data_IF_345073992698
#
_entry.id   IF_345073992698
#
_cell.length_a   1.000
_cell.length_b   1.000
_cell.length_c   1.000
_cell.angle_alpha   90.00
_cell.angle_beta   90.00
_cell.angle_gamma   90.00
#
_symmetry.space_group_name_H-M   'P 1'
#
loop_
_entity.id
_entity.type
_entity.pdbx_description
1 polymer ?
#
# COMPACT_ATOMS: atom_id res chain seq x y z
N UNK A 1 13.98 14.05 -21.75
CA UNK A 1 14.08 12.82 -20.84
C UNK A 1 13.69 11.52 -21.48
N UNK A 2 14.39 10.46 -22.04
CA UNK A 2 13.77 9.32 -22.88
C UNK A 2 12.99 8.44 -22.04
N UNK A 3 11.82 8.64 -22.08
CA UNK A 3 10.14 7.35 -21.49
C UNK A 3 11.14 6.11 -21.58
N UNK A 4 11.88 5.42 -22.38
CA UNK A 4 12.57 4.18 -22.04
C UNK A 4 14.06 4.08 -20.67
N UNK A 5 14.27 5.10 -20.50
CA UNK A 5 14.81 5.22 -18.85
C UNK A 5 14.26 5.16 -17.86
N UNK A 6 12.78 5.66 -17.90
CA UNK A 6 12.56 5.30 -16.90
C UNK A 6 11.90 4.08 -16.70
N UNK A 7 11.55 3.66 -17.32
CA UNK A 7 10.71 1.83 -17.89
C UNK A 7 12.11 0.70 -16.89
N UNK A 8 13.23 1.08 -16.98
CA UNK A 8 13.89 0.60 -15.91
C UNK A 8 14.05 0.32 -14.69
N UNK A 9 13.34 -0.44 -14.04
CA UNK A 9 13.25 -0.62 -12.43
C UNK A 9 14.65 -0.39 -11.28
N UNK A 10 15.69 -0.58 -12.08
CA UNK A 10 16.85 0.03 -11.57
C UNK A 10 17.03 1.45 -11.28
N UNK A 11 17.01 1.87 -12.31
CA UNK A 11 17.47 3.47 -12.33
C UNK A 11 16.26 4.24 -11.78
N UNK A 12 15.16 3.87 -11.97
CA UNK A 12 13.98 4.37 -11.05
C UNK A 12 13.70 4.65 -9.65
N UNK A 13 14.51 3.51 -9.21
CA UNK A 13 15.06 3.38 -7.83
C UNK A 13 16.05 4.08 -7.27
N UNK A 14 17.09 4.99 -8.37
CA UNK A 14 17.82 5.50 -7.63
C UNK A 14 17.69 6.90 -7.65
N UNK A 15 16.65 7.32 -8.46
CA UNK A 15 15.96 8.68 -8.78
C UNK A 15 15.46 8.82 -7.22
N UNK A 16 14.93 8.18 -6.38
CA UNK A 16 13.67 8.42 -5.84
C UNK A 16 14.42 9.06 -4.14
N UNK A 17 13.95 9.71 -3.78
CA UNK A 17 14.11 10.44 -2.37
C UNK A 17 14.01 9.40 -1.67
N UNK A 18 15.01 9.18 -0.18
CA UNK A 18 15.43 8.51 0.32
C UNK A 18 13.45 8.16 1.63
N UNK A 19 12.89 9.38 1.54
CA UNK A 19 11.72 9.31 2.16
C UNK A 19 10.86 7.81 1.75
N UNK A 20 10.36 8.78 -0.01
CA UNK A 20 9.72 7.17 -0.73
C UNK A 20 10.04 6.03 -0.53
N UNK A 21 11.77 5.80 -0.62
CA UNK A 21 12.62 4.37 -0.63
C UNK A 21 12.53 3.60 0.80
N UNK A 22 11.85 4.66 2.25
CA UNK A 22 11.44 4.21 3.54
C UNK A 22 10.03 4.01 3.26
N UNK A 23 9.18 4.62 2.52
CA UNK A 23 7.79 4.49 2.45
C UNK A 23 7.44 2.79 1.69
N UNK A 24 8.21 2.82 0.59
CA UNK A 24 8.32 1.44 -0.22
C UNK A 24 8.90 0.24 0.63
N UNK A 25 9.66 0.33 1.41
CA UNK A 25 9.91 -0.75 2.47
C UNK A 25 8.85 -0.71 3.52
N UNK A 26 8.08 -0.09 3.67
CA UNK A 26 7.10 0.15 4.89
C UNK A 26 5.94 -0.48 3.93
N UNK A 27 6.12 -0.09 2.74
CA UNK A 27 4.51 -0.67 2.03
C UNK A 27 4.78 -2.60 1.55
N UNK A 28 5.97 -2.55 1.45
CA UNK A 28 6.52 -3.94 1.35
C UNK A 28 6.29 -4.67 1.88
N UNK A 29 6.33 -4.46 3.53
CA UNK A 29 6.22 -5.14 5.16
C UNK A 29 5.16 -5.49 5.37
N UNK A 30 3.98 -4.17 5.34
CA UNK A 30 2.40 -4.23 5.38
C UNK A 30 1.63 -4.66 4.19
N UNK A 31 3.11 -4.80 2.87
CA UNK A 31 1.66 -5.88 2.01
C UNK A 31 2.08 -7.79 2.34
N UNK A 32 3.42 -7.80 2.85
CA UNK A 32 3.74 -9.11 3.20
C UNK A 32 2.47 -9.49 4.41
N UNK A 33 2.72 -8.73 5.53
CA UNK A 33 1.95 -8.91 6.48
C UNK A 33 0.02 -9.01 6.32
N UNK A 34 -0.56 -8.32 5.48
CA UNK A 34 -1.64 -8.29 5.38
C UNK A 34 -1.69 -9.59 4.32
N UNK A 35 -1.02 -10.04 3.05
CA UNK A 35 -1.07 -11.14 2.09
C UNK A 35 -1.24 -12.56 3.38
N UNK A 36 0.15 -12.34 4.28
CA UNK A 36 0.07 -13.86 5.18
C UNK A 36 -1.10 -13.83 5.84
N UNK A 37 -1.87 -13.13 6.57
CA UNK A 37 -2.96 -12.68 7.48
C UNK A 37 -3.93 -13.21 6.78
N UNK A 38 -4.42 -12.85 5.70
CA UNK A 38 -5.37 -13.08 4.55
C UNK A 38 -5.32 -14.54 4.38
N UNK A 39 -4.56 -15.09 4.12
CA UNK A 39 -4.22 -16.51 3.85
C UNK A 39 -4.24 -17.33 4.79
N UNK A 40 -3.55 -17.02 6.55
CA UNK A 40 -3.95 -18.18 7.19
C UNK A 40 -5.27 -17.80 7.37
N UNK A 41 -6.30 -16.98 7.29
CA UNK A 41 -7.97 -17.19 7.10
C UNK A 41 -7.85 -17.79 6.34
N UNK A 42 -7.77 -18.03 4.86
CA UNK A 42 -8.42 -18.67 3.66
C UNK A 42 -7.90 -20.30 3.90
N UNK A 43 -6.87 -20.27 4.66
CA UNK A 43 -6.36 -21.46 5.17
C UNK A 43 -6.59 -22.05 6.45
N UNK A 44 -6.77 -21.43 7.30
CA UNK A 44 -7.22 -21.56 8.86
C UNK A 44 -9.03 -22.07 8.59
N UNK A 45 -9.44 -21.81 7.92
CA UNK A 45 -11.07 -21.90 7.72
C UNK A 45 -11.30 -23.45 6.97
N UNK A 46 -10.04 -23.84 6.03
CA UNK A 46 -10.33 -25.48 5.83
C UNK A 46 -9.80 -26.60 7.11
N UNK A 47 -9.47 -25.90 8.22
CA UNK A 47 -9.34 -26.73 9.17
C UNK A 47 -10.13 -26.83 10.60
N UNK A 48 -10.94 -25.78 10.17
CA UNK A 48 -12.15 -26.26 11.46
C UNK A 48 -12.74 -27.19 11.56
N UNK A 49 -12.76 -27.97 11.85
CA UNK A 49 -13.44 -29.67 12.44
C UNK A 49 -13.09 -29.01 14.26
N UNK A 50 -13.05 -28.34 14.58
CA UNK A 50 -13.41 -27.60 16.14
C UNK A 50 -14.61 -27.73 16.61
N UNK A 51 -14.32 -27.91 18.34
CA UNK A 51 -15.70 -27.57 18.43
C UNK A 51 -16.68 -26.70 18.50
N UNK A 52 -17.53 -26.10 18.76
CA UNK A 52 -18.10 -25.07 18.63
C UNK A 52 -17.65 -23.56 19.46
N UNK A 53 -17.36 -23.75 20.39
CA UNK A 53 -16.82 -22.77 21.65
C UNK A 53 -15.53 -22.35 20.81
N UNK A 54 -14.63 -23.31 20.72
CA UNK A 54 -13.39 -23.03 19.59
C UNK A 54 -13.65 -22.50 18.52
N UNK A 55 -14.19 -22.74 17.51
CA UNK A 55 -14.78 -22.21 16.15
C UNK A 55 -14.75 -20.51 16.41
N UNK A 56 -16.16 -20.68 17.42
CA UNK A 56 -16.49 -18.68 17.80
C UNK A 56 -15.35 -18.05 17.89
N UNK A 57 -14.29 -18.57 19.28
CA UNK A 57 -13.01 -17.63 19.39
C UNK A 57 -12.37 -17.47 18.43
N UNK A 58 -11.97 -18.53 17.51
CA UNK A 58 -11.12 -18.63 16.24
C UNK A 58 -11.98 -17.44 15.11
N UNK A 59 -13.16 -17.79 15.31
CA UNK A 59 -13.48 -16.79 14.14
C UNK A 59 -13.20 -15.61 14.52
N UNK A 60 -13.92 -15.30 15.57
CA UNK A 60 -13.52 -13.51 16.21
C UNK A 60 -12.26 -12.94 16.31
N UNK A 61 -11.26 -13.97 16.60
CA UNK A 61 -9.73 -13.46 16.19
C UNK A 61 -9.17 -13.34 14.89
N UNK A 62 -10.11 -13.94 14.08
CA UNK A 62 -9.70 -14.15 12.08
C UNK A 62 -10.78 -12.51 11.97
N UNK A 63 -11.52 -12.18 12.78
CA UNK A 63 -12.43 -10.64 12.51
C UNK A 63 -11.62 -9.77 12.78
N UNK A 64 -11.27 -10.00 14.20
CA UNK A 64 -9.95 -8.82 14.66
C UNK A 64 -8.81 -8.73 13.81
N UNK A 65 -8.13 -9.52 13.30
CA UNK A 65 -7.33 -9.49 12.39
C UNK A 65 -7.56 -9.08 11.20
N UNK A 66 -8.56 -8.91 10.53
CA UNK A 66 -8.69 -8.32 9.31
C UNK A 66 -9.17 -7.51 9.72
N UNK A 67 -9.78 -6.67 11.09
CA UNK A 67 -10.12 -5.09 10.73
C UNK A 67 -8.92 -4.17 11.84
N UNK A 68 -7.60 -5.12 12.07
CA UNK A 68 -6.63 -4.40 12.06
C UNK A 68 -5.81 -3.97 10.79
N UNK A 69 -5.62 -5.49 9.90
CA UNK A 69 -5.38 -5.14 8.53
C UNK A 69 -5.74 -3.99 8.04
N UNK A 70 -7.12 -3.78 7.93
CA UNK A 70 -7.57 -2.74 7.29
C UNK A 70 -7.72 -1.25 7.98
N UNK A 71 -7.30 -1.16 9.44
CA UNK A 71 -6.92 0.32 10.17
C UNK A 71 -5.24 -0.31 9.64
N UNK A 72 -4.50 -0.59 9.57
CA UNK A 72 -3.09 -0.62 8.79
C UNK A 72 -3.24 0.15 7.53
N UNK A 73 -3.84 -0.74 6.72
CA UNK A 73 -3.56 -0.35 5.00
C UNK A 73 -4.28 1.45 5.34
N UNK A 74 -5.74 2.11 6.01
CA UNK A 74 -6.41 3.41 5.81
C UNK A 74 -4.92 3.50 6.56
N UNK A 75 -3.81 4.07 7.51
CA UNK A 75 -3.02 4.57 8.01
C UNK A 75 -1.46 4.37 6.89
N UNK A 76 -1.69 3.38 6.11
CA UNK A 76 -0.65 3.70 4.78
C UNK A 76 -1.01 4.36 3.92
N UNK A 77 -1.87 4.27 3.60
CA UNK A 77 -2.36 5.38 2.91
C UNK A 77 -2.85 6.36 2.92
N UNK A 78 -3.16 7.11 4.17
CA UNK A 78 -2.64 8.76 4.75
C UNK A 78 -1.48 8.28 5.03
N UNK A 79 -0.70 8.00 5.18
CA UNK A 79 0.95 8.17 5.16
C UNK A 79 1.44 8.52 4.37
N UNK A 80 0.81 8.04 3.20
CA UNK A 80 1.38 7.90 1.74
C UNK A 80 0.77 9.33 1.32
N UNK A 81 -0.38 9.74 1.29
CA UNK A 81 -0.93 11.07 1.05
C UNK A 81 0.23 12.07 1.57
N UNK A 82 0.21 11.72 2.91
CA UNK A 82 0.59 13.27 3.79
C UNK A 82 2.27 13.08 2.69
N UNK A 83 3.22 11.83 2.39
CA UNK A 83 4.59 12.03 1.70
C UNK A 83 4.37 12.65 0.49
N UNK A 84 3.51 12.30 -0.12
CA UNK A 84 3.44 13.15 -1.51
C UNK A 84 3.14 14.69 -0.99
N UNK A 85 2.26 15.01 -0.22
CA UNK A 85 2.04 16.58 0.15
C UNK A 85 3.04 17.28 0.86
N UNK A 86 4.17 16.62 1.37
CA UNK A 86 5.49 17.42 1.89
C UNK A 86 6.54 16.95 0.46
N UNK A 87 6.35 16.05 -0.22
CA UNK A 87 7.35 16.16 -1.34
C UNK A 87 6.97 17.51 -2.01
N UNK A 88 5.34 17.46 -2.79
CA UNK A 88 4.80 18.54 -3.39
C UNK A 88 4.78 20.07 -3.10
N UNK A 89 4.64 20.34 -2.17
CA UNK A 89 5.04 21.62 -0.76
C UNK A 89 6.85 21.91 -0.96
N UNK A 90 7.68 21.15 -1.00
CA UNK A 90 8.92 21.16 -0.90
C UNK A 90 9.49 21.44 -2.88
N UNK A 91 8.33 20.86 -3.54
CA UNK A 91 8.80 21.34 -4.99
C UNK A 91 7.96 22.65 -5.61
N UNK A 92 7.51 23.33 -4.54
CA UNK A 92 7.21 24.74 -5.31
C UNK A 92 7.85 25.60 -4.15
N UNK A 93 8.68 25.64 -3.45
CA UNK A 93 9.52 26.32 -2.11
C UNK A 93 10.51 26.87 -3.73
N UNK A 94 10.76 25.94 -4.72
CA UNK A 94 12.15 25.97 -5.06
C UNK A 94 11.63 27.16 -6.39
N UNK A 95 10.54 27.61 -6.80
CA UNK A 95 10.24 28.10 -7.77
C UNK A 95 10.80 29.92 -7.82
N UNK A 96 10.23 30.42 -6.57
CA UNK A 96 10.64 31.66 -7.12
C UNK A 96 12.23 31.93 -6.99
N UNK A 97 13.28 31.44 -7.38
CA UNK A 97 14.74 31.76 -7.55
C UNK A 97 15.47 31.75 -8.83
N UNK A 98 14.67 30.92 -9.68
CA UNK A 98 15.39 31.08 -10.96
C UNK A 98 14.38 30.47 -12.51
N UNK A 99 14.42 31.30 -13.32
CA UNK A 99 13.27 31.48 -14.44
C UNK A 99 13.87 30.20 -15.93
N UNK A 100 12.31 29.69 -16.36
CA UNK A 100 12.22 28.87 -17.19
C UNK A 100 13.35 27.48 -17.30
N UNK A 101 14.52 27.20 -17.00
CA UNK A 101 15.03 26.09 -16.80
C UNK A 101 14.24 25.04 -15.19
N UNK A 102 13.82 25.77 -14.20
CA UNK A 102 12.54 24.91 -13.61
C UNK A 102 11.90 24.42 -14.22
N UNK A 103 11.14 25.16 -14.68
CA UNK A 103 9.49 24.19 -14.60
C UNK A 103 9.76 23.04 -15.72
N UNK A 104 10.39 22.90 -16.63
CA UNK A 104 10.67 20.99 -17.07
C UNK A 104 11.10 20.55 -16.08
N UNK A 105 12.01 20.83 -14.64
CA UNK A 105 12.26 19.99 -14.10
C UNK A 105 11.18 19.71 -13.32
N UNK A 106 10.21 20.80 -12.89
CA UNK A 106 9.29 20.61 -11.93
C UNK A 106 7.93 19.05 -12.56
N UNK A 107 7.90 19.45 -13.99
CA UNK A 107 6.75 18.94 -14.67
C UNK A 107 7.74 17.15 -14.94
N UNK A 108 9.05 16.52 -15.29
CA UNK A 108 9.77 15.60 -15.08
C UNK A 108 9.38 15.05 -13.43
N UNK A 109 9.52 15.95 -12.07
CA UNK A 109 9.35 15.49 -10.70
C UNK A 109 7.91 15.11 -10.50
N UNK A 110 7.34 15.78 -11.11
CA UNK A 110 5.68 15.96 -11.15
C UNK A 110 5.30 14.07 -12.22
N UNK A 111 5.80 13.77 -13.13
CA UNK A 111 5.54 12.48 -13.62
C UNK A 111 5.74 11.56 -12.70
N UNK A 112 7.09 11.86 -12.46
CA UNK A 112 7.90 10.60 -11.32
C UNK A 112 7.17 10.36 -10.34
N UNK A 113 6.68 11.78 -9.80
CA UNK A 113 6.12 11.46 -8.55
C UNK A 113 4.36 10.69 -8.78
N UNK A 114 3.98 10.87 -9.70
CA UNK A 114 2.39 11.13 -10.59
C UNK A 114 2.20 9.03 -10.50
N UNK A 115 3.78 8.30 -11.52
CA UNK A 115 3.72 7.22 -11.59
C UNK A 115 3.77 6.54 -10.31
N UNK A 116 4.89 7.19 -9.58
CA UNK A 116 4.98 6.08 -7.96
C UNK A 116 3.61 6.33 -7.47
N UNK A 117 3.04 7.13 -7.21
CA UNK A 117 1.73 7.60 -7.08
C UNK A 117 0.79 6.75 -7.50
N UNK A 118 0.82 6.56 -8.70
CA UNK A 118 -0.46 5.59 -9.45
C UNK A 118 0.00 3.49 -8.93
N UNK A 119 0.98 3.48 -8.80
CA UNK A 119 1.90 2.00 -8.67
C UNK A 119 1.13 1.86 -7.34
N UNK A 120 1.71 2.53 -6.23
CA UNK A 120 1.56 2.88 -4.75
C UNK A 120 -0.31 2.50 -4.64
N UNK A 121 -0.77 2.91 -5.19
CA UNK A 121 -2.55 3.21 -4.73
C UNK A 121 -2.59 1.81 -5.69
N UNK A 122 -2.60 1.30 -6.76
CA UNK A 122 -2.46 -0.04 -7.33
C UNK A 122 -2.48 -1.04 -6.05
N UNK A 123 -0.75 -1.43 -5.75
CA UNK A 123 -0.55 -1.89 -4.72
C UNK A 123 -1.63 -1.92 -3.43
N UNK A 124 -2.24 -0.64 -2.92
CA UNK A 124 -3.04 -0.47 -2.06
C UNK A 124 -4.24 -0.81 -2.25
N UNK A 125 -4.80 -1.09 -3.50
CA UNK A 125 -6.09 -1.38 -3.99
C UNK A 125 -6.30 -3.06 -4.19
N UNK A 126 -5.22 -3.63 -4.30
CA UNK A 126 -5.42 -4.80 -4.67
C UNK A 126 -5.01 -5.78 -2.90
N UNK A 127 -4.49 -5.06 -2.19
CA UNK A 127 -4.19 -5.62 -0.97
C UNK A 127 -5.64 -5.31 -0.49
N UNK A 128 -6.31 -4.30 -0.67
CA UNK A 128 -7.82 -3.74 -0.04
C UNK A 128 -8.63 -5.05 -0.66
N UNK A 129 -8.60 -5.34 -1.96
CA UNK A 129 -9.68 -6.59 -2.43
C UNK A 129 -9.14 -7.69 -1.82
N UNK A 130 -8.11 -8.04 -1.79
CA UNK A 130 -7.78 -9.13 -1.01
C UNK A 130 -8.22 -9.13 0.10
N UNK A 131 -8.04 -8.48 1.15
CA UNK A 131 -9.24 -7.95 2.34
C UNK A 131 -10.21 -8.22 2.26
N UNK A 132 -10.94 -7.58 1.53
CA UNK A 132 -11.98 -7.34 1.62
C UNK A 132 -12.65 -9.29 0.92
N UNK A 133 -12.15 -10.00 0.04
CA UNK A 133 -12.42 -11.27 -0.27
C UNK A 133 -12.00 -12.23 0.84
N UNK A 134 -11.06 -11.85 1.82
CA UNK A 134 -11.02 -12.76 3.04
C UNK A 134 -12.00 -12.53 4.09
N UNK A 135 -12.80 -11.51 4.34
CA UNK A 135 -13.58 -10.82 5.19
C UNK A 135 -14.97 -11.93 4.43
N UNK A 136 -15.40 -11.61 3.21
CA UNK A 136 -16.59 -12.39 2.35
C UNK A 136 -16.41 -13.90 3.18
N UNK A 137 -15.49 -14.17 2.92
CA UNK A 137 -15.06 -15.89 3.22
C UNK A 137 -15.29 -16.45 4.51
N UNK A 138 -14.70 -15.46 5.73
CA UNK A 138 -14.77 -15.28 6.84
C UNK A 138 -16.94 -15.40 6.69
N UNK A 139 -17.14 -14.36 6.81
CA UNK A 139 -18.59 -14.12 6.65
C UNK A 139 -19.59 -15.13 6.47
N UNK A 140 -19.42 -15.77 5.22
CA UNK A 140 -19.85 -17.17 4.82
C UNK A 140 -19.76 -18.30 5.69
N UNK A 141 -18.88 -18.52 6.36
CA UNK A 141 -18.55 -19.63 7.32
C UNK A 141 -18.97 -18.95 8.39
N UNK A 142 -19.71 -17.77 9.29
CA UNK A 142 -20.10 -17.34 10.36
C UNK A 142 -21.37 -17.97 10.06
N UNK A 143 -22.15 -18.28 9.06
CA UNK A 143 -23.18 -18.52 8.51
C UNK A 143 -23.96 -20.19 8.01
N UNK A 144 -22.68 -20.97 8.90
CA UNK A 144 -22.57 -22.03 7.79
C UNK A 144 -22.25 -23.15 9.78
#
# INVERSE_FOLDING_TARGET
MNIFFLLNPIHFFRLLPGTSLLFLLFLAAVSMDVVYRSLAVISGVRHINLSEEKKTNSIQGMYNSIENSRRLLSFTAYLFGFCIFLQMASAFHLIGTSSHLVAMSIADALLVASALAADVFLVLLLLYLFQWYAGARLDWISQT
#
